data_IF_498491597478
#
_entry.id   IF_498491597478
#
_cell.length_a   1.000
_cell.length_b   1.000
_cell.length_c   1.000
_cell.angle_alpha   90.00
_cell.angle_beta   90.00
_cell.angle_gamma   90.00
#
_symmetry.space_group_name_H-M   'P 1'
#
loop_
_entity.id
_entity.type
_entity.pdbx_description
1 polymer ?
#
# COMPACT_ATOMS: atom_id res chain seq x y z
N UNK A 1 -5.62 59.21 -8.58
CA UNK A 1 -4.49 58.10 -9.12
C UNK A 1 -4.11 57.26 -7.82
N UNK A 2 -3.97 57.46 -6.79
CA UNK A 2 -3.82 57.08 -5.49
C UNK A 2 -4.72 55.64 -5.00
N UNK A 3 -5.91 56.20 -5.45
CA UNK A 3 -7.19 55.15 -5.26
C UNK A 3 -6.83 53.70 -6.06
N UNK A 4 -6.79 53.56 -7.05
CA UNK A 4 -6.46 52.89 -8.28
C UNK A 4 -5.23 52.08 -8.08
N UNK A 5 -4.10 52.76 -7.84
CA UNK A 5 -2.92 52.20 -7.64
C UNK A 5 -2.95 50.96 -5.70
N UNK A 6 -3.98 51.59 -4.95
CA UNK A 6 -4.53 51.18 -3.58
C UNK A 6 -5.28 49.78 -3.71
N UNK A 7 -6.28 49.82 -4.87
CA UNK A 7 -7.27 48.51 -5.13
C UNK A 7 -6.35 47.39 -5.75
N UNK A 8 -5.25 48.19 -6.71
CA UNK A 8 -4.55 47.06 -7.61
C UNK A 8 -3.63 46.10 -6.42
N UNK A 9 -2.88 47.28 -5.23
CA UNK A 9 -2.13 46.34 -4.54
C UNK A 9 -3.05 45.21 -3.38
N UNK A 10 -4.20 45.85 -3.33
CA UNK A 10 -5.05 44.60 -2.43
C UNK A 10 -5.16 43.14 -3.89
N UNK A 11 -5.50 43.92 -4.66
CA UNK A 11 -5.75 42.52 -5.83
C UNK A 11 -4.41 41.85 -5.65
N UNK A 12 -3.34 42.36 -5.91
CA UNK A 12 -2.05 41.70 -5.85
C UNK A 12 -1.75 40.61 -4.48
N UNK A 13 -2.19 41.32 -3.31
CA UNK A 13 -1.92 40.68 -2.16
C UNK A 13 -2.83 39.46 -1.95
N UNK A 14 -4.18 39.66 -2.41
CA UNK A 14 -5.38 38.15 -2.72
C UNK A 14 -4.75 37.20 -3.23
N UNK A 15 -4.09 37.50 -4.75
CA UNK A 15 -3.09 36.73 -5.35
C UNK A 15 -2.63 35.68 -4.76
N UNK A 16 -1.23 36.57 -4.17
CA UNK A 16 -0.39 35.86 -3.62
C UNK A 16 -0.86 35.06 -2.16
N UNK A 17 -1.76 35.44 -1.27
CA UNK A 17 -2.21 34.81 -0.42
C UNK A 17 -2.96 33.30 -0.58
N UNK A 18 -3.56 33.98 -1.95
CA UNK A 18 -4.22 32.37 -2.32
C UNK A 18 -3.49 31.03 -3.31
N UNK A 19 -2.08 31.62 -3.71
CA UNK A 19 -1.24 31.01 -4.24
C UNK A 19 -0.10 30.07 -2.64
N UNK A 20 0.07 31.36 -1.89
CA UNK A 20 0.37 30.45 -0.84
C UNK A 20 -0.32 29.79 -0.20
N UNK A 21 -1.59 29.47 0.22
CA UNK A 21 -2.81 28.83 0.37
C UNK A 21 -2.32 27.18 -0.05
N UNK A 22 -2.57 27.77 -1.24
CA UNK A 22 -2.48 26.21 -2.22
C UNK A 22 -1.51 25.44 -2.12
N UNK A 23 -0.03 25.92 -2.05
CA UNK A 23 1.58 25.44 -1.68
C UNK A 23 1.38 24.54 -0.40
N UNK A 24 0.78 25.33 0.81
CA UNK A 24 0.00 24.61 2.49
C UNK A 24 -0.04 23.12 1.67
N UNK A 25 -1.42 23.21 0.97
CA UNK A 25 -2.23 21.72 0.47
C UNK A 25 -1.45 20.26 0.33
N UNK A 26 -0.32 20.69 0.15
CA UNK A 26 0.30 19.31 -0.60
C UNK A 26 1.38 18.35 -0.37
N UNK A 27 0.70 18.46 1.68
CA UNK A 27 2.06 17.15 2.80
C UNK A 27 1.66 16.28 2.58
N UNK A 28 1.47 15.35 1.83
CA UNK A 28 1.03 14.08 1.88
C UNK A 28 2.24 13.30 1.22
N UNK A 29 3.07 12.66 2.07
CA UNK A 29 4.29 11.80 2.17
C UNK A 29 3.78 10.56 1.92
N UNK A 30 4.06 9.94 0.36
CA UNK A 30 3.72 8.55 -0.03
C UNK A 30 5.04 7.94 -0.28
N UNK A 31 5.07 6.43 0.79
CA UNK A 31 6.28 5.71 0.58
C UNK A 31 5.89 4.44 -0.42
N UNK A 32 6.60 4.41 -1.45
CA UNK A 32 6.41 2.84 -2.42
C UNK A 32 7.37 2.34 -2.09
N UNK A 33 7.48 0.55 -2.01
CA UNK A 33 8.56 -0.14 -1.85
C UNK A 33 8.57 -1.27 -3.10
N UNK A 34 8.75 -2.46 -3.52
CA UNK A 34 8.42 -2.65 -4.81
C UNK A 34 8.90 -3.84 -3.74
N UNK A 35 7.80 -5.36 -4.53
CA UNK A 35 8.17 -6.75 -3.79
C UNK A 35 9.65 -7.52 -4.59
N UNK A 36 10.50 -8.17 -3.57
CA UNK A 36 11.91 -8.39 -3.82
C UNK A 36 11.36 -10.09 -4.50
N UNK A 37 12.42 -10.55 -5.27
CA UNK A 37 12.12 -11.44 -5.78
C UNK A 37 11.48 -13.14 -5.35
N UNK A 38 10.67 -13.75 -5.62
CA UNK A 38 10.19 -14.35 -4.93
C UNK A 38 10.86 -16.02 -5.31
N UNK A 39 11.05 -16.85 -4.22
CA UNK A 39 11.69 -18.00 -4.71
C UNK A 39 10.86 -19.45 -4.83
N UNK A 40 8.85 -18.77 -4.76
CA UNK A 40 7.74 -19.54 -4.11
C UNK A 40 6.89 -18.64 -5.43
N UNK A 41 7.46 -17.49 -5.90
CA UNK A 41 6.59 -17.50 -7.20
C UNK A 41 7.26 -16.33 -8.37
N UNK A 42 8.23 -16.77 -8.28
CA UNK A 42 9.30 -16.51 -9.12
C UNK A 42 8.80 -15.38 -10.17
N UNK A 43 7.54 -15.41 -10.79
CA UNK A 43 7.05 -14.49 -11.95
C UNK A 43 6.49 -13.48 -11.20
N UNK A 44 5.86 -13.13 -9.69
CA UNK A 44 5.29 -12.41 -9.24
C UNK A 44 6.12 -11.25 -9.41
N UNK A 45 5.35 -10.05 -9.82
CA UNK A 45 5.77 -8.52 -9.34
C UNK A 45 4.98 -7.74 -8.73
N UNK A 46 5.16 -7.44 -7.87
CA UNK A 46 4.60 -5.88 -7.37
C UNK A 46 4.70 -5.09 -6.57
N UNK A 47 4.12 -3.83 -5.70
CA UNK A 47 4.90 -3.03 -5.18
C UNK A 47 3.42 -2.78 -3.96
N UNK A 48 3.80 -1.81 -3.15
CA UNK A 48 3.04 -1.58 -1.92
C UNK A 48 3.40 -0.26 -1.52
N UNK A 49 2.36 0.78 -1.39
CA UNK A 49 2.27 2.09 -1.52
C UNK A 49 1.71 2.53 -0.05
N UNK A 50 2.66 3.02 0.97
CA UNK A 50 1.72 3.09 2.11
C UNK A 50 1.53 4.95 1.94
N UNK A 51 0.42 5.55 2.40
CA UNK A 51 0.55 6.77 2.60
C UNK A 51 -0.21 7.42 3.83
N UNK A 52 0.57 8.15 4.42
CA UNK A 52 -0.48 8.26 5.87
C UNK A 52 -1.75 8.95 5.75
N UNK A 53 -2.42 9.35 6.51
CA UNK A 53 -3.83 10.32 6.13
C UNK A 53 -3.26 11.24 7.78
N UNK A 54 -4.67 12.28 8.05
CA UNK A 54 -4.35 13.40 8.52
C UNK A 54 -4.55 12.60 10.04
N UNK A 55 -5.41 11.73 10.50
CA UNK A 55 -5.43 10.96 11.71
C UNK A 55 -4.36 10.47 12.09
N UNK A 56 -3.46 10.21 11.24
CA UNK A 56 -2.05 9.19 11.65
C UNK A 56 -2.32 7.67 11.20
N UNK A 57 -3.32 7.38 10.83
CA UNK A 57 -3.50 5.99 10.33
C UNK A 57 -2.76 5.71 8.50
N UNK A 58 -2.26 4.70 8.76
CA UNK A 58 -1.89 4.34 7.59
C UNK A 58 -2.60 3.40 6.25
N UNK A 59 -3.03 4.20 5.37
CA UNK A 59 -3.41 3.59 3.91
C UNK A 59 -2.55 2.87 3.10
N UNK A 60 -2.75 1.48 3.46
CA UNK A 60 -1.81 0.20 2.71
C UNK A 60 -2.39 -0.36 1.48
N UNK A 61 -1.76 0.12 0.01
CA UNK A 61 -2.19 -0.31 -1.48
C UNK A 61 -1.38 -1.20 -1.95
N UNK A 62 -1.54 -2.12 -2.26
CA UNK A 62 -0.72 -2.97 -2.70
C UNK A 62 -1.29 -3.90 -4.42
N UNK A 63 -0.50 -3.85 -5.14
CA UNK A 63 -0.52 -4.73 -6.42
C UNK A 63 0.20 -5.23 -7.41
N UNK A 64 -0.02 -6.67 -7.34
CA UNK A 64 1.16 -7.93 -7.68
C UNK A 64 0.21 -8.15 -9.29
N UNK A 65 0.99 -8.33 -9.79
CA UNK A 65 1.03 -8.96 -11.15
C UNK A 65 1.81 -10.51 -11.58
N UNK A 66 1.57 -11.44 -12.09
CA UNK A 66 2.02 -12.61 -12.47
C UNK A 66 1.94 -13.35 -10.92
N UNK A 67 1.10 -13.53 -10.29
CA UNK A 67 0.90 -14.26 -8.91
C UNK A 67 0.10 -15.78 -9.39
N UNK A 68 0.86 -16.68 -9.04
CA UNK A 68 -0.14 -17.79 -9.11
C UNK A 68 -1.22 -17.84 -8.12
N UNK A 69 -1.91 -18.71 -8.70
CA UNK A 69 -3.06 -19.03 -7.80
C UNK A 69 -2.73 -19.70 -6.78
N UNK A 70 -3.26 -19.42 -4.85
CA UNK A 70 -2.80 -20.12 -4.18
C UNK A 70 -3.12 -21.74 -4.09
N UNK A 71 -3.48 -22.05 -4.97
CA UNK A 71 -4.18 -23.10 -4.81
C UNK A 71 -3.43 -24.54 -5.77
N UNK A 72 -2.60 -23.03 -7.34
CA UNK A 72 -1.92 -24.02 -7.54
C UNK A 72 -0.73 -24.38 -7.39
N UNK A 73 -0.34 -23.55 -5.77
CA UNK A 73 1.07 -23.57 -5.08
C UNK A 73 1.61 -25.33 -5.04
N UNK A 74 2.96 -25.92 -4.40
CA UNK A 74 3.47 -26.97 -4.20
C UNK A 74 3.46 -27.01 -2.26
N UNK A 75 3.62 -27.58 -1.24
CA UNK A 75 1.86 -27.66 -1.27
C UNK A 75 0.73 -26.60 -2.00
N UNK A 76 -0.35 -27.06 -1.91
CA UNK A 76 -1.20 -26.01 -2.43
C UNK A 76 -2.16 -25.56 -1.48
N UNK A 77 -2.41 -23.64 -0.76
CA UNK A 77 -3.20 -23.48 -0.01
C UNK A 77 -4.15 -22.66 -0.10
N UNK A 78 -4.94 -22.30 1.03
CA UNK A 78 -6.10 -21.98 0.70
C UNK A 78 -6.52 -20.43 0.76
N UNK A 79 -5.65 -19.68 0.87
CA UNK A 79 -5.73 -18.08 0.77
C UNK A 79 -3.79 -17.32 0.81
N UNK A 80 -3.97 -16.43 0.30
CA UNK A 80 -2.74 -15.42 0.40
C UNK A 80 -3.04 -14.46 1.94
N UNK A 81 -2.10 -14.62 2.52
CA UNK A 81 -2.49 -13.64 3.60
C UNK A 81 -1.08 -12.59 3.57
N UNK A 82 -1.58 -11.12 3.58
CA UNK A 82 -0.95 -10.00 4.13
C UNK A 82 -0.89 -9.87 5.31
N UNK A 83 0.86 -9.61 5.64
CA UNK A 83 1.27 -9.53 6.87
C UNK A 83 1.80 -7.80 6.83
N UNK A 84 1.86 -6.99 8.09
CA UNK A 84 2.49 -6.16 8.68
C UNK A 84 3.46 -6.15 9.71
N UNK A 85 4.89 -6.04 9.43
CA UNK A 85 5.69 -5.47 10.18
C UNK A 85 5.61 -4.10 10.89
N UNK A 86 5.52 -3.72 12.29
CA UNK A 86 5.17 -2.49 12.99
C UNK A 86 6.26 -2.14 12.80
N UNK A 87 6.72 -0.53 13.01
CA UNK A 87 8.31 0.05 13.41
C UNK A 87 8.43 -0.58 14.93
N UNK A 88 7.55 -0.97 15.70
CA UNK A 88 7.76 -1.68 17.72
C UNK A 88 7.73 -3.35 17.34
N UNK A 89 8.55 -3.69 15.74
CA UNK A 89 8.90 -5.01 15.21
C UNK A 89 7.69 -6.13 15.65
N UNK A 90 6.04 -5.70 15.71
CA UNK A 90 4.91 -6.68 15.66
C UNK A 90 4.78 -7.13 14.56
N UNK A 91 4.34 -8.05 14.23
CA UNK A 91 3.95 -8.95 13.21
C UNK A 91 2.34 -8.83 13.20
N UNK A 92 1.68 -8.52 12.26
CA UNK A 92 0.00 -8.46 12.23
C UNK A 92 -0.26 -8.93 10.88
N UNK A 93 -1.62 -9.56 10.92
CA UNK A 93 -2.18 -10.06 9.95
C UNK A 93 -3.35 -8.93 9.58
N UNK A 94 -3.03 -8.46 8.30
CA UNK A 94 -3.99 -7.30 7.81
C UNK A 94 -4.87 -7.67 6.80
N UNK A 95 -5.26 -8.75 6.35
CA UNK A 95 -6.04 -9.16 5.30
C UNK A 95 -5.46 -10.34 4.55
N UNK A 96 -6.66 -10.79 3.28
CA UNK A 96 -5.69 -11.64 2.55
C UNK A 96 -6.27 -11.08 1.61
N UNK A 97 -5.50 -11.53 0.22
CA UNK A 97 -5.55 -11.46 -1.15
C UNK A 97 -6.57 -12.79 -2.28
N UNK A 98 -7.39 -12.79 -2.45
CA UNK A 98 -7.98 -13.69 -3.31
C UNK A 98 -7.84 -13.50 -4.86
N UNK A 99 -6.94 -13.87 -5.09
CA UNK A 99 -6.41 -14.49 -6.58
C UNK A 99 -7.38 -14.21 -7.56
N UNK A 100 -7.98 -13.71 -8.31
CA UNK A 100 -9.57 -13.44 -9.44
C UNK A 100 -9.92 -14.98 -10.02
N UNK A 101 -11.10 -15.08 -9.32
CA UNK A 101 -11.02 -16.82 -9.83
C UNK A 101 -12.93 -16.70 -10.83
N UNK A 102 -12.76 -15.93 -11.99
CA UNK A 102 -13.33 -15.37 -12.85
C UNK A 102 -12.58 -15.91 -13.70
N UNK A 103 -13.32 -16.58 -14.36
CA UNK A 103 -13.48 -16.83 -16.40
C UNK A 103 -12.77 -15.85 -17.61
N UNK A 104 -12.83 -14.83 -17.06
CA UNK A 104 -12.13 -13.72 -17.67
C UNK A 104 -10.85 -13.12 -16.84
N UNK A 105 -10.65 -13.89 -15.65
CA UNK A 105 -9.20 -13.29 -14.71
C UNK A 105 -8.17 -13.65 -15.37
N UNK A 106 -7.93 -13.83 -16.66
CA UNK A 106 -6.86 -14.24 -17.78
C UNK A 106 -5.14 -13.70 -16.62
N UNK A 107 -5.37 -12.22 -16.37
CA UNK A 107 -4.02 -11.79 -15.51
C UNK A 107 -4.02 -12.25 -14.34
N UNK A 108 -3.10 -13.08 -14.03
CA UNK A 108 -2.96 -12.96 -12.24
C UNK A 108 -2.61 -11.89 -11.77
N UNK A 109 -3.59 -10.93 -11.49
CA UNK A 109 -3.28 -10.09 -11.10
C UNK A 109 -3.70 -9.46 -9.29
N UNK A 110 -3.57 -9.11 -8.72
CA UNK A 110 -4.18 -9.43 -7.13
C UNK A 110 -4.14 -7.51 -6.61
N UNK A 111 -4.80 -7.13 -6.01
CA UNK A 111 -4.77 -5.77 -5.65
C UNK A 111 -5.55 -5.95 -4.30
N UNK A 112 -5.25 -5.06 -3.22
CA UNK A 112 -5.25 -4.79 -1.51
C UNK A 112 -5.29 -3.20 -1.40
N UNK A 113 -6.41 -3.23 -0.18
CA UNK A 113 -5.88 -2.44 0.01
C UNK A 113 -6.48 -2.05 1.60
N UNK A 114 -6.09 -1.56 2.77
CA UNK A 114 -6.49 -1.74 4.17
C UNK A 114 -5.92 -0.46 4.31
N UNK A 115 -6.71 0.18 5.70
CA UNK A 115 -5.91 0.96 6.74
C UNK A 115 -5.82 0.96 8.03
N UNK A 116 -4.73 0.86 8.77
CA UNK A 116 -4.21 0.55 10.39
C UNK A 116 -3.77 1.94 10.85
N UNK A 117 -3.34 1.69 11.96
CA UNK A 117 -3.22 2.97 12.74
C UNK A 117 -1.42 2.40 13.71
N UNK A 118 -1.05 1.02 12.71
CA UNK A 118 0.19 0.66 13.04
C UNK A 118 0.78 1.60 11.70
N UNK A 119 2.58 1.97 11.95
CA UNK A 119 3.71 2.41 11.56
C UNK A 119 3.91 1.20 10.78
N UNK A 120 3.71 0.45 9.38
CA UNK A 120 4.65 -0.29 8.38
C UNK A 120 5.98 0.23 8.70
N UNK A 121 7.24 -0.82 9.02
CA UNK A 121 8.17 -1.17 8.43
C UNK A 121 8.72 -1.60 7.37
N UNK A 122 7.61 -3.19 7.31
CA UNK A 122 7.70 -4.02 6.27
C UNK A 122 6.47 -4.50 5.81
N UNK A 123 6.06 -4.91 4.28
CA UNK A 123 4.83 -5.61 4.03
C UNK A 123 5.39 -7.11 3.61
N UNK A 124 4.83 -8.13 3.76
CA UNK A 124 5.34 -9.38 3.80
C UNK A 124 3.74 -10.36 3.14
N UNK A 125 3.92 -11.10 2.57
CA UNK A 125 2.70 -12.61 2.09
C UNK A 125 3.37 -13.43 2.32
N UNK A 126 2.59 -14.65 2.91
CA UNK A 126 2.32 -15.78 2.94
C UNK A 126 1.31 -16.18 1.92
N UNK A 127 1.44 -17.69 1.93
CA UNK A 127 0.31 -18.46 1.65
C UNK A 127 -0.23 -19.36 2.69
N UNK A 128 -0.90 -19.34 3.40
CA UNK A 128 -2.06 -20.47 4.46
C UNK A 128 -3.11 -20.97 3.63
N UNK A 129 -3.09 -22.04 4.91
CA UNK A 129 -4.70 -22.69 4.97
C UNK A 129 -5.85 -22.29 5.76
N UNK A 130 -5.90 -21.18 6.10
CA UNK A 130 -6.70 -20.40 6.72
C UNK A 130 -5.93 -18.88 6.93
N UNK A 131 -7.22 -18.02 5.90
CA UNK A 131 -6.47 -16.77 6.21
C UNK A 131 -6.48 -15.66 7.46
N UNK A 132 -7.26 -16.38 8.28
CA UNK A 132 -7.38 -15.90 9.72
C UNK A 132 -6.45 -16.06 10.73
N UNK A 133 -5.44 -16.61 10.78
CA UNK A 133 -4.11 -16.89 11.26
C UNK A 133 -3.33 -16.04 11.90
N UNK A 134 -3.32 -16.16 13.12
CA UNK A 134 -2.99 -14.74 14.31
C UNK A 134 -1.47 -14.67 13.68
N UNK A 135 -0.62 -16.18 13.76
CA UNK A 135 0.95 -16.57 13.25
C UNK A 135 1.12 -16.76 11.63
N UNK A 136 2.37 -16.11 11.23
CA UNK A 136 2.60 -16.92 9.56
C UNK A 136 3.07 -18.12 10.33
N UNK A 137 2.20 -19.52 9.69
CA UNK A 137 2.64 -20.75 9.37
C UNK A 137 3.49 -21.34 8.60
N UNK A 138 2.98 -20.38 7.50
CA UNK A 138 3.61 -20.81 6.11
C UNK A 138 5.22 -19.87 5.65
N UNK A 139 6.09 -20.23 5.08
CA UNK A 139 7.10 -19.34 4.01
C UNK A 139 6.35 -18.26 3.83
N UNK A 140 7.38 -17.63 3.52
CA UNK A 140 7.16 -16.02 2.90
C UNK A 140 6.99 -16.39 1.27
N UNK A 141 6.15 -15.80 0.96
CA UNK A 141 5.82 -16.08 -0.71
C UNK A 141 6.70 -14.60 -1.51
N UNK A 142 5.97 -13.34 -0.83
CA UNK A 142 6.64 -12.03 -1.00
C UNK A 142 7.03 -11.30 0.04
N UNK A 143 7.80 -10.44 -0.26
CA UNK A 143 8.23 -9.24 0.52
C UNK A 143 8.67 -8.28 0.29
N UNK A 144 8.91 -7.37 0.81
CA UNK A 144 9.80 -5.65 0.51
C UNK A 144 10.79 -5.33 0.94
N UNK A 145 11.87 -4.59 0.64
CA UNK A 145 12.46 -4.06 1.49
C UNK A 145 11.89 -3.23 2.91
N UNK A 146 12.59 -3.20 3.98
CA UNK A 146 12.38 -2.15 4.85
C UNK A 146 12.16 -0.74 4.35
N UNK A 147 11.05 0.18 5.00
CA UNK A 147 10.61 1.36 4.95
C UNK A 147 11.06 2.73 5.56
#
# INVERSE_FOLDING_TARGET
MKTKEWIKNLKNIGIICSVAALIFAMSSCATRANFLSSSVVPAAKGAVKVTQDKNNNYKISLSISNLAESTQLSPPKSAYVVWLVSDNKSTKNIGQIVSGTGFMSKKLKASFETITSFKPSKIFITAEDDASVQYPYSPVVLTTSDF
#
